data_IF_252945006872
#
_entry.id   IF_252945006872
#
_cell.length_a   1.000
_cell.length_b   1.000
_cell.length_c   1.000
_cell.angle_alpha   90.00
_cell.angle_beta   90.00
_cell.angle_gamma   90.00
#
_symmetry.space_group_name_H-M   'P 1'
#
loop_
_entity.id
_entity.type
_entity.pdbx_description
1 polymer ?
#
# COMPACT_ATOMS: atom_id res chain seq x y z
N UNK A 1 -14.60 -0.91 -2.15
CA UNK A 1 -13.56 -1.43 -1.25
C UNK A 1 -12.65 -0.84 -0.02
N UNK A 2 -12.74 -1.71 0.81
CA UNK A 2 -11.93 -0.79 2.09
C UNK A 2 -10.38 -0.43 1.70
N UNK A 3 -9.83 -0.22 2.49
CA UNK A 3 -8.58 -0.07 2.84
C UNK A 3 -7.43 -1.15 3.25
N UNK A 4 -8.38 -1.90 3.79
CA UNK A 4 -7.86 -3.49 4.42
C UNK A 4 -8.30 -4.47 2.81
N UNK A 5 -8.94 -4.20 2.20
CA UNK A 5 -9.36 -4.94 1.14
C UNK A 5 -8.14 -4.77 -0.06
N UNK A 6 -8.34 -3.44 -0.37
CA UNK A 6 -6.80 -3.28 -0.83
C UNK A 6 -5.40 -4.12 -0.17
N UNK A 7 -4.69 -3.35 0.65
CA UNK A 7 -3.95 -4.14 1.81
C UNK A 7 -3.87 -5.44 1.50
N UNK A 8 -5.09 -5.95 1.27
CA UNK A 8 -4.87 -7.67 1.36
C UNK A 8 -4.80 -7.99 -0.30
N UNK A 9 -4.58 -7.42 -1.52
CA UNK A 9 -4.59 -7.41 -2.53
C UNK A 9 -2.56 -6.98 -2.40
N UNK A 10 -2.47 -6.03 -1.94
CA UNK A 10 -1.10 -5.76 -2.07
C UNK A 10 0.05 -6.56 -1.46
N UNK A 11 -1.03 -7.52 -0.55
CA UNK A 11 -0.02 -8.47 0.61
C UNK A 11 0.75 -9.35 -0.25
N UNK A 12 -0.35 -10.08 -1.29
CA UNK A 12 0.32 -11.21 -2.33
C UNK A 12 1.09 -10.40 -3.08
N UNK A 13 2.08 -9.58 -3.25
CA UNK A 13 2.82 -9.09 -3.98
C UNK A 13 4.31 -8.59 -2.72
N UNK A 14 5.20 -8.92 -3.25
CA UNK A 14 6.34 -8.89 -2.36
C UNK A 14 7.43 -8.77 -2.74
N UNK A 15 7.46 -7.51 -3.73
CA UNK A 15 8.50 -6.56 -4.18
C UNK A 15 7.69 -5.47 -4.53
N UNK A 16 8.92 -3.99 -4.42
CA UNK A 16 8.40 -2.65 -4.54
C UNK A 16 8.18 -2.44 -6.06
N UNK A 17 8.40 -3.46 -6.60
CA UNK A 17 8.71 -2.63 -8.54
C UNK A 17 7.22 -3.31 -8.82
N UNK A 18 6.88 -4.89 -8.20
CA UNK A 18 6.03 -5.22 -8.79
C UNK A 18 4.66 -4.57 -8.52
N UNK A 19 4.62 -4.03 -6.57
CA UNK A 19 3.59 -3.19 -6.31
C UNK A 19 3.37 -1.71 -6.55
N UNK A 20 4.39 -0.99 -7.31
CA UNK A 20 4.78 -0.05 -7.94
C UNK A 20 3.37 -0.13 -10.08
N UNK A 21 3.86 -0.80 -9.87
CA UNK A 21 3.18 -1.72 -11.18
C UNK A 21 1.37 -1.40 -11.25
N UNK A 22 1.23 -2.49 -10.21
CA UNK A 22 0.02 -2.51 -9.65
C UNK A 22 -0.78 -1.41 -9.08
N UNK A 23 -0.17 -0.52 -8.47
CA UNK A 23 -0.30 0.92 -7.77
C UNK A 23 -1.00 1.92 -9.15
N UNK A 24 0.24 1.94 -10.39
CA UNK A 24 -0.20 2.52 -11.44
C UNK A 24 -1.38 2.15 -11.85
N UNK A 25 -1.59 0.70 -12.24
CA UNK A 25 -2.62 -0.01 -12.89
C UNK A 25 -4.22 0.59 -12.35
N UNK A 26 -4.01 0.43 -10.86
CA UNK A 26 -5.14 0.81 -10.52
C UNK A 26 -5.23 2.37 -10.18
N UNK A 27 -4.51 3.24 -9.83
CA UNK A 27 -4.59 4.64 -10.11
C UNK A 27 -5.22 5.38 -11.82
N UNK A 28 -4.47 4.74 -12.64
CA UNK A 28 -5.25 4.47 -14.29
C UNK A 28 -6.77 4.23 -13.94
N UNK A 29 -7.18 3.10 -13.60
CA UNK A 29 -8.54 2.27 -14.08
C UNK A 29 -9.00 2.58 -12.90
N UNK A 30 -8.97 3.31 -11.59
CA UNK A 30 -10.31 4.02 -10.53
C UNK A 30 -10.29 5.13 -11.18
N UNK A 31 -12.19 5.52 -10.93
CA UNK A 31 -12.37 6.82 -11.11
C UNK A 31 -13.02 7.47 -9.94
N UNK A 32 -13.73 6.60 -9.10
CA UNK A 32 -13.92 6.80 -7.43
C UNK A 32 -13.13 7.43 -7.26
N UNK A 33 -13.15 8.78 -6.27
CA UNK A 33 -12.16 9.27 -5.35
C UNK A 33 -12.24 8.57 -3.99
N UNK A 34 -13.23 7.71 -3.46
CA UNK A 34 -12.62 7.24 -2.28
C UNK A 34 -12.01 6.03 -2.62
N UNK A 35 -12.14 5.15 -3.10
CA UNK A 35 -11.44 4.59 -3.76
C UNK A 35 -10.38 4.35 -4.07
N UNK A 36 -9.89 6.07 -4.83
CA UNK A 36 -8.52 5.78 -4.95
C UNK A 36 -7.81 6.45 -3.44
N UNK A 37 -8.44 7.10 -2.92
CA UNK A 37 -7.79 7.12 -1.39
C UNK A 37 -7.54 5.83 -0.65
N UNK A 38 -8.43 5.38 -0.96
CA UNK A 38 -8.85 3.74 -0.10
C UNK A 38 -7.16 3.01 -0.77
N UNK A 39 -6.97 3.38 -2.02
CA UNK A 39 -6.04 2.16 -2.54
C UNK A 39 -4.52 3.03 -1.94
N UNK A 40 -4.53 4.45 -2.52
CA UNK A 40 -3.15 5.18 -1.56
C UNK A 40 -2.43 4.85 -0.61
N UNK A 41 -3.48 4.81 0.17
CA UNK A 41 -3.54 4.30 2.27
C UNK A 41 -2.77 2.56 1.98
N UNK A 42 -3.57 1.57 1.64
CA UNK A 42 -3.51 0.66 1.49
C UNK A 42 -1.87 0.58 1.00
N UNK A 43 -1.45 1.56 -0.32
CA UNK A 43 -0.49 1.18 -1.11
C UNK A 43 0.64 1.21 -0.05
N UNK A 44 0.34 2.67 0.57
CA UNK A 44 1.49 3.18 1.65
C UNK A 44 1.77 2.24 2.71
N UNK A 45 0.85 1.77 3.12
CA UNK A 45 1.03 0.77 3.89
C UNK A 45 1.84 -0.39 4.04
N UNK A 46 1.88 -1.01 2.67
CA UNK A 46 2.31 -2.09 2.17
C UNK A 46 3.76 -1.61 1.58
N UNK A 47 4.32 -0.58 1.64
CA UNK A 47 5.36 -0.31 1.16
C UNK A 47 5.88 0.21 2.08
N UNK A 48 5.75 0.91 3.21
CA UNK A 48 6.08 0.38 4.67
C UNK A 48 6.36 -0.75 5.56
N UNK A 49 5.28 -1.94 5.37
CA UNK A 49 5.91 -3.00 5.44
C UNK A 49 7.33 -3.29 4.11
N UNK A 50 7.13 -3.76 3.33
CA UNK A 50 8.31 -3.59 2.29
C UNK A 50 9.50 -3.29 2.52
N UNK A 51 9.69 -1.89 2.84
CA UNK A 51 10.78 -1.42 3.64
C UNK A 51 11.55 -1.63 4.60
N UNK A 52 10.28 -2.41 5.44
CA UNK A 52 10.91 -2.54 6.91
C UNK A 52 10.92 -4.34 6.93
N UNK A 53 11.43 -4.83 5.81
CA UNK A 53 11.60 -6.05 5.71
C UNK A 53 10.47 -6.98 5.71
N UNK A 54 9.59 -7.02 4.98
CA UNK A 54 8.52 -7.83 4.84
C UNK A 54 7.71 -8.01 6.28
N UNK A 55 7.67 -6.93 7.37
CA UNK A 55 6.95 -6.94 8.36
C UNK A 55 5.51 -6.52 7.91
N UNK A 56 4.61 -7.17 8.91
CA UNK A 56 3.26 -6.85 8.40
C UNK A 56 2.82 -5.99 9.40
N UNK A 57 2.27 -4.84 9.59
CA UNK A 57 2.03 -3.55 10.67
C UNK A 57 0.20 -3.91 10.35
N UNK A 58 -0.39 -3.58 11.33
CA UNK A 58 -1.83 -3.58 11.14
C UNK A 58 -2.05 -2.05 10.92
N UNK A 59 -3.36 -1.33 10.38
CA UNK A 59 -3.20 -0.06 9.52
C UNK A 59 -3.10 0.47 11.04
N UNK A 60 -2.68 1.45 10.86
CA UNK A 60 -2.22 2.54 12.00
C UNK A 60 -1.15 2.17 12.65
N UNK A 61 -0.92 1.10 12.48
CA UNK A 61 0.45 0.88 13.57
C UNK A 61 1.67 0.74 13.26
N UNK A 62 2.06 1.54 11.78
CA UNK A 62 2.98 2.04 11.17
C UNK A 62 3.92 2.73 12.21
N UNK A 63 5.58 2.37 12.87
CA UNK A 63 6.43 3.27 13.41
C UNK A 63 6.56 4.14 12.60
N UNK A 64 6.82 5.34 13.02
CA UNK A 64 7.39 6.47 12.64
C UNK A 64 8.57 6.57 12.01
N UNK A 65 9.15 5.52 12.58
CA UNK A 65 10.65 5.92 11.49
C UNK A 65 10.52 4.91 10.33
N UNK A 66 9.74 4.05 10.15
CA UNK A 66 9.27 3.36 8.75
C UNK A 66 9.28 4.46 7.50
N UNK A 67 7.84 5.18 8.02
CA UNK A 67 7.97 6.05 6.93
C UNK A 67 8.63 6.82 6.26
N UNK A 68 9.73 7.24 7.01
CA UNK A 68 11.02 8.03 6.60
C UNK A 68 11.25 7.05 4.91
N UNK A 69 11.12 6.03 5.24
CA UNK A 69 11.88 5.26 3.88
C UNK A 69 10.57 5.36 2.82
N UNK A 70 9.56 5.46 3.12
CA UNK A 70 8.09 5.44 2.22
C UNK A 70 8.10 6.96 1.12
N UNK A 71 8.62 8.18 1.79
CA UNK A 71 8.49 9.47 1.37
C UNK A 71 9.94 9.94 0.50
#
# INVERSE_FOLDING_TARGET
MTVQDYLLKFRKISSLESLEKLFDHLNYTLTDNEEIINMYRAADHRRAELVSGGRLFDIGCVPKSVWHYVQ
#
